data_IF_688868959657
#
_entry.id   IF_688868959657
#
_cell.length_a   1.000
_cell.length_b   1.000
_cell.length_c   1.000
_cell.angle_alpha   90.00
_cell.angle_beta   90.00
_cell.angle_gamma   90.00
#
_symmetry.space_group_name_H-M   'P 1'
#
loop_
_entity.id
_entity.type
_entity.pdbx_description
1 polymer ?
#
# COMPACT_ATOMS: atom_id res chain seq x y z
N UNK A 1 -42.50 46.80 47.43
CA UNK A 1 -43.17 45.85 46.67
C UNK A 1 -42.54 44.82 46.07
N UNK A 2 -42.20 43.75 47.00
CA UNK A 2 -41.71 42.48 46.41
C UNK A 2 -42.22 41.78 45.51
N UNK A 3 -41.47 41.08 44.65
CA UNK A 3 -41.96 39.36 43.98
C UNK A 3 -40.56 39.38 43.29
N UNK A 4 -39.98 38.43 43.97
CA UNK A 4 -40.00 36.77 43.59
C UNK A 4 -38.96 36.24 42.61
N UNK A 5 -37.69 35.84 42.76
CA UNK A 5 -37.10 34.74 41.87
C UNK A 5 -37.75 33.71 41.57
N UNK A 6 -37.49 33.00 40.45
CA UNK A 6 -37.87 31.79 39.83
C UNK A 6 -35.99 31.29 39.34
N UNK A 7 -35.77 29.88 39.77
CA UNK A 7 -34.67 29.29 39.60
C UNK A 7 -35.48 28.35 38.70
N UNK A 8 -34.38 27.38 37.79
CA UNK A 8 -34.65 26.20 37.30
C UNK A 8 -33.95 26.08 35.93
N UNK A 9 -33.46 25.93 34.99
CA UNK A 9 -31.98 25.06 35.32
C UNK A 9 -32.38 24.42 33.94
N UNK A 10 -31.13 24.54 33.26
CA UNK A 10 -31.41 23.61 31.58
C UNK A 10 -29.53 22.67 31.94
N UNK A 11 -29.33 21.88 32.72
CA UNK A 11 -27.53 21.29 32.49
C UNK A 11 -28.29 20.32 31.16
N UNK A 12 -27.33 21.19 30.34
CA UNK A 12 -27.52 20.27 28.58
C UNK A 12 -26.49 19.73 28.72
N UNK A 13 -26.52 18.71 29.45
CA UNK A 13 -25.23 17.55 29.72
C UNK A 13 -24.89 17.07 27.77
N UNK A 14 -23.72 17.79 27.89
CA UNK A 14 -22.86 17.07 26.31
C UNK A 14 -22.54 15.39 25.89
N UNK A 15 -23.65 14.82 25.68
CA UNK A 15 -22.80 13.33 25.49
C UNK A 15 -21.96 13.63 24.78
N UNK A 16 -20.74 13.40 25.15
CA UNK A 16 -19.07 13.53 24.43
C UNK A 16 -19.51 12.32 23.72
N UNK A 17 -19.93 11.94 22.90
CA UNK A 17 -19.75 10.67 21.70
C UNK A 17 -18.47 10.32 20.89
N UNK A 18 -17.31 10.02 21.87
CA UNK A 18 -16.28 9.59 21.65
C UNK A 18 -16.36 8.60 20.66
N UNK A 19 -16.57 8.51 19.33
CA UNK A 19 -16.40 7.66 18.48
C UNK A 19 -14.91 7.11 18.25
N UNK A 20 -15.45 5.69 19.22
CA UNK A 20 -14.08 4.63 19.02
C UNK A 20 -14.71 4.08 17.59
N UNK A 21 -14.03 4.54 16.46
CA UNK A 21 -13.61 4.39 15.34
C UNK A 21 -12.54 2.93 15.21
N UNK A 22 -13.12 1.70 15.97
CA UNK A 22 -12.77 0.79 16.74
C UNK A 22 -11.44 0.45 15.07
N UNK A 23 -10.37 0.27 15.37
CA UNK A 23 -9.09 0.12 14.39
C UNK A 23 -9.10 -1.28 14.70
N UNK A 24 -9.96 -1.86 13.12
CA UNK A 24 -10.12 -3.52 13.07
C UNK A 24 -8.54 -3.45 12.33
N UNK A 25 -7.82 -3.32 13.11
CA UNK A 25 -6.38 -4.16 12.45
C UNK A 25 -6.63 -5.48 12.09
N UNK A 26 -6.49 -5.65 11.03
CA UNK A 26 -6.90 -6.84 10.13
C UNK A 26 -6.10 -7.98 10.86
N UNK A 27 -6.64 -8.94 11.88
CA UNK A 27 -5.80 -9.87 12.69
C UNK A 27 -4.79 -11.07 12.02
N UNK A 28 -4.84 -10.65 10.62
CA UNK A 28 -4.06 -11.73 9.32
C UNK A 28 -3.20 -11.14 9.13
N UNK A 29 -2.72 -9.98 9.11
CA UNK A 29 -1.43 -9.38 8.36
C UNK A 29 -0.36 -9.83 9.09
N UNK A 30 0.45 -10.57 7.81
CA UNK A 30 2.26 -10.67 8.34
C UNK A 30 2.87 -9.59 9.01
N UNK A 31 4.36 -9.69 9.65
CA UNK A 31 4.85 -9.14 10.68
C UNK A 31 5.39 -7.84 9.00
N UNK A 32 5.67 -8.42 8.01
CA UNK A 32 5.83 -7.73 6.85
C UNK A 32 4.87 -6.64 6.74
N UNK A 33 3.70 -6.56 6.12
CA UNK A 33 2.55 -6.26 5.55
C UNK A 33 2.27 -5.45 6.69
N UNK A 34 2.69 -5.50 7.86
CA UNK A 34 2.17 -4.56 8.94
C UNK A 34 3.18 -3.51 9.13
N UNK A 35 4.51 -4.08 8.67
CA UNK A 35 5.64 -2.81 8.67
C UNK A 35 5.55 -1.82 7.33
N UNK A 36 5.19 -2.79 5.94
CA UNK A 36 4.76 -1.78 5.24
C UNK A 36 2.96 -1.11 5.07
N UNK A 37 2.35 -1.61 5.81
CA UNK A 37 1.11 -0.81 5.71
C UNK A 37 1.35 0.49 6.51
N UNK A 38 2.64 0.16 7.65
CA UNK A 38 2.55 1.80 8.95
C UNK A 38 3.79 2.45 7.95
N UNK A 39 4.39 2.16 6.95
CA UNK A 39 5.58 3.11 5.95
C UNK A 39 4.67 4.29 5.72
N UNK A 40 5.15 5.77 5.65
CA UNK A 40 4.19 6.78 5.75
C UNK A 40 4.95 7.62 4.46
N UNK A 41 5.06 7.85 3.33
CA UNK A 41 5.36 8.68 1.87
C UNK A 41 4.58 8.89 1.36
N UNK A 42 4.82 9.37 0.10
CA UNK A 42 3.58 9.80 -0.58
C UNK A 42 4.15 9.43 -2.35
N UNK A 43 3.37 9.36 -2.81
CA UNK A 43 3.18 9.42 -4.67
C UNK A 43 3.34 10.77 -5.14
N UNK A 44 4.31 10.93 -6.02
CA UNK A 44 4.95 12.19 -7.11
C UNK A 44 4.87 12.21 -8.53
N UNK A 45 3.97 12.73 -8.98
CA UNK A 45 4.35 12.75 -10.65
C UNK A 45 5.49 12.62 -11.17
N UNK A 46 6.20 12.05 -11.56
CA UNK A 46 7.86 11.99 -12.40
C UNK A 46 7.00 12.30 -13.59
N UNK A 47 7.61 13.62 -14.25
CA UNK A 47 7.36 14.10 -15.66
C UNK A 47 8.75 13.51 -16.65
N UNK A 48 9.90 12.93 -16.16
CA UNK A 48 10.61 12.65 -17.11
C UNK A 48 10.54 11.01 -17.40
N UNK A 49 10.15 10.15 -16.20
CA UNK A 49 9.86 8.87 -16.23
C UNK A 49 8.59 8.60 -16.40
N UNK A 50 7.77 9.77 -16.95
CA UNK A 50 5.94 9.35 -16.89
C UNK A 50 5.33 8.24 -15.80
N UNK A 51 6.09 8.08 -14.56
CA UNK A 51 5.32 7.27 -13.75
C UNK A 51 5.28 8.12 -12.21
N UNK A 52 4.59 7.56 -11.58
CA UNK A 52 4.97 8.13 -9.99
C UNK A 52 5.76 7.25 -9.09
N UNK A 53 6.59 8.02 -8.61
CA UNK A 53 7.44 8.34 -8.05
C UNK A 53 7.33 7.85 -6.59
N UNK A 54 7.73 6.82 -5.84
CA UNK A 54 7.37 7.04 -4.22
C UNK A 54 8.29 8.12 -3.88
N UNK A 55 8.08 8.67 -2.33
CA UNK A 55 9.16 9.50 -1.68
C UNK A 55 9.88 8.78 -0.75
N UNK A 56 9.74 7.38 -0.25
CA UNK A 56 10.38 7.23 0.78
C UNK A 56 11.10 5.40 0.83
N UNK A 57 11.71 5.48 -0.85
CA UNK A 57 12.61 4.15 -1.34
C UNK A 57 13.05 3.38 -0.06
N UNK A 58 13.97 4.45 0.42
CA UNK A 58 14.55 3.80 1.72
C UNK A 58 13.94 3.03 2.65
N UNK A 59 12.98 4.07 3.18
CA UNK A 59 12.41 3.01 4.06
C UNK A 59 11.51 1.33 3.77
N UNK A 60 11.33 1.13 2.53
CA UNK A 60 11.05 -0.06 1.56
C UNK A 60 12.07 -0.69 1.97
N UNK A 61 13.66 -0.52 1.52
CA UNK A 61 14.76 -1.08 1.70
C UNK A 61 15.49 -1.52 2.87
N UNK A 62 14.97 -0.49 3.54
CA UNK A 62 15.48 -1.43 4.75
C UNK A 62 14.33 -2.22 5.40
N UNK A 63 13.16 -2.39 5.21
CA UNK A 63 12.15 -3.27 5.83
C UNK A 63 12.74 -4.48 4.87
N UNK A 64 12.92 -4.03 3.41
CA UNK A 64 13.35 -5.57 2.91
C UNK A 64 14.66 -6.38 2.96
N UNK A 65 15.62 -5.81 3.86
CA UNK A 65 16.64 -6.20 4.30
C UNK A 65 16.88 -6.63 5.76
N UNK A 66 15.49 -6.86 6.10
CA UNK A 66 15.38 -7.81 7.42
C UNK A 66 14.99 -9.17 6.88
N UNK A 67 14.61 -9.01 5.60
CA UNK A 67 14.62 -10.51 5.07
C UNK A 67 15.93 -11.50 4.23
N UNK A 68 15.23 -12.77 3.89
CA UNK A 68 16.04 -12.91 3.09
C UNK A 68 15.10 -13.00 1.94
N UNK A 69 15.89 -13.37 0.14
CA UNK A 69 15.08 -12.41 -1.19
C UNK A 69 13.71 -13.89 -1.29
N UNK A 70 14.79 -15.23 -1.21
CA UNK A 70 13.81 -16.39 -1.19
C UNK A 70 12.42 -16.76 -0.44
N UNK A 71 12.88 -16.09 0.56
CA UNK A 71 11.20 -16.07 1.63
C UNK A 71 10.71 -14.57 0.95
N UNK A 72 11.32 -13.58 1.35
CA UNK A 72 10.34 -12.34 1.00
C UNK A 72 9.54 -12.08 -0.29
N UNK A 73 10.00 -12.40 -1.55
CA UNK A 73 9.51 -12.33 -3.09
C UNK A 73 8.02 -13.53 -2.90
N UNK A 74 7.79 -14.41 -2.12
CA UNK A 74 6.61 -14.94 -1.92
C UNK A 74 5.51 -14.17 -0.96
N UNK A 75 5.96 -13.58 -0.13
CA UNK A 75 4.71 -13.04 0.41
C UNK A 75 4.87 -11.55 0.14
N UNK A 76 5.85 -10.89 -0.39
CA UNK A 76 5.22 -9.79 -1.66
C UNK A 76 4.24 -9.91 -2.38
N UNK A 77 4.58 -10.81 -3.15
CA UNK A 77 3.27 -11.43 -4.19
C UNK A 77 1.91 -11.57 -3.89
N UNK A 78 2.04 -12.57 -2.38
CA UNK A 78 0.77 -12.99 -2.03
C UNK A 78 -0.15 -11.94 -1.58
N UNK A 79 0.92 -10.49 -1.07
CA UNK A 79 0.46 -9.05 -0.54
C UNK A 79 -0.23 -8.02 -1.73
N UNK A 80 0.12 -8.88 -2.84
CA UNK A 80 -0.22 -7.43 -3.68
C UNK A 80 -1.84 -7.49 -4.52
N UNK A 81 -2.25 -8.15 -4.04
CA UNK A 81 -3.78 -7.66 -4.33
C UNK A 81 -5.03 -7.39 -3.01
N UNK A 82 -3.85 -6.60 -2.21
CA UNK A 82 -4.46 -6.60 -0.73
C UNK A 82 -4.88 -5.13 -0.99
N UNK A 83 -6.17 -5.05 -0.63
CA UNK A 83 -6.86 -3.55 -0.82
C UNK A 83 -6.80 -2.65 0.65
N UNK A 84 -6.45 -3.53 1.43
CA UNK A 84 -6.17 -2.46 3.02
C UNK A 84 -5.62 -1.10 2.69
N UNK A 85 -5.87 -0.04 3.21
CA UNK A 85 -5.18 1.69 3.11
C UNK A 85 -3.93 1.59 4.30
N UNK A 86 -2.73 1.99 3.81
CA UNK A 86 -1.65 2.76 4.06
C UNK A 86 -1.39 3.92 4.65
N UNK A 87 -0.30 3.92 5.28
CA UNK A 87 -0.12 5.60 5.58
C UNK A 87 0.37 5.87 4.35
N UNK A 88 0.87 5.88 3.89
CA UNK A 88 1.22 6.00 1.92
C UNK A 88 0.34 6.76 1.47
N UNK A 89 0.23 7.89 0.67
CA UNK A 89 -0.50 8.34 -0.23
C UNK A 89 -0.62 8.98 -1.58
N UNK A 90 -1.52 8.84 -2.09
CA UNK A 90 -1.10 9.72 -3.30
C UNK A 90 -2.53 10.21 -3.44
N UNK A 91 -2.17 12.07 -3.95
CA UNK A 91 -2.79 13.01 -4.21
C UNK A 91 -4.17 13.54 -2.53
N UNK A 92 -3.43 13.17 -1.43
CA UNK A 92 -4.21 13.19 -0.12
C UNK A 92 -5.07 11.73 0.35
N UNK A 93 -5.10 11.10 -1.15
CA UNK A 93 -5.56 9.43 -0.43
C UNK A 93 -4.68 8.40 0.01
N UNK A 94 -4.84 7.46 0.96
CA UNK A 94 -4.49 6.47 1.43
C UNK A 94 -4.41 5.42 0.22
N UNK A 95 -3.14 5.06 -0.44
CA UNK A 95 -2.56 3.84 -1.17
C UNK A 95 -3.34 2.32 -0.89
N UNK A 96 -3.58 1.57 -1.71
CA UNK A 96 -3.34 0.13 -1.02
C UNK A 96 -2.25 -0.70 -0.78
N UNK A 97 -2.11 -1.39 0.12
CA UNK A 97 -1.01 -2.17 0.38
C UNK A 97 -0.29 -2.79 -0.47
N UNK A 98 -1.54 -3.32 -1.71
CA UNK A 98 -0.89 -4.35 -2.53
C UNK A 98 0.09 -3.07 -3.29
N UNK A 99 0.31 -1.59 -3.86
CA UNK A 99 0.84 -0.95 -4.37
C UNK A 99 2.30 -1.04 -3.81
N UNK A 100 2.72 -1.21 -2.17
CA UNK A 100 3.38 -0.97 -1.57
C UNK A 100 4.32 -2.58 -1.77
N UNK A 101 3.79 -3.26 -1.58
CA UNK A 101 4.06 -5.02 -2.08
C UNK A 101 5.13 -5.16 -3.06
N UNK A 102 4.08 -4.52 -4.35
CA UNK A 102 4.49 -3.91 -5.72
C UNK A 102 5.42 -3.45 -5.25
N UNK A 103 6.17 -2.49 -5.32
CA UNK A 103 7.16 -1.36 -5.32
C UNK A 103 8.01 -1.56 -4.69
N UNK A 104 7.81 -2.67 -3.08
CA UNK A 104 9.01 -3.45 -2.56
C UNK A 104 9.74 -4.78 -3.97
N UNK A 105 9.02 -4.98 -4.50
CA UNK A 105 9.40 -5.85 -5.70
C UNK A 105 10.18 -5.34 -6.38
N UNK A 106 9.68 -4.66 -7.24
CA UNK A 106 10.50 -3.30 -8.03
C UNK A 106 11.88 -3.20 -7.57
N UNK A 107 11.91 -2.98 -6.93
CA UNK A 107 13.00 -2.56 -5.90
C UNK A 107 14.20 -3.68 -5.73
N UNK A 108 14.01 -4.88 -5.59
CA UNK A 108 14.73 -6.10 -5.29
C UNK A 108 14.88 -6.38 -6.22
N UNK A 109 14.12 -6.98 -7.79
CA UNK A 109 14.17 -7.37 -8.45
C UNK A 109 13.22 -6.77 -9.85
N UNK A 110 14.01 -7.20 -10.88
CA UNK A 110 14.07 -6.31 -12.34
C UNK A 110 13.12 -7.52 -12.99
N UNK A 111 12.27 -7.48 -14.01
CA UNK A 111 11.43 -7.99 -14.81
C UNK A 111 10.69 -7.59 -16.40
N UNK A 112 11.33 -7.74 -17.29
CA UNK A 112 10.68 -7.25 -18.82
C UNK A 112 10.11 -8.45 -19.57
N UNK A 113 8.41 -8.41 -19.83
CA UNK A 113 8.11 -8.92 -20.78
C UNK A 113 8.93 -8.79 -22.02
N UNK A 114 9.23 -9.96 -22.69
CA UNK A 114 9.32 -9.17 -24.54
C UNK A 114 8.84 -10.22 -25.63
N UNK A 115 8.45 -9.74 -26.68
CA UNK A 115 8.16 -10.57 -27.92
C UNK A 115 9.44 -11.48 -28.31
N UNK A 116 9.36 -12.65 -29.31
CA UNK A 116 10.14 -13.47 -29.98
C UNK A 116 11.66 -12.53 -30.52
N UNK A 117 10.93 -10.49 -30.80
CA UNK A 117 11.54 -9.88 -31.72
C UNK A 117 12.35 -9.28 -30.50
N UNK A 118 12.11 -9.33 -29.55
CA UNK A 118 12.61 -8.44 -28.13
C UNK A 118 12.29 -7.12 -28.05
N UNK A 119 11.26 -6.83 -28.50
CA UNK A 119 10.30 -5.84 -28.03
C UNK A 119 9.68 -5.87 -26.91
N UNK A 120 9.30 -4.64 -25.98
CA UNK A 120 8.55 -4.47 -24.59
C UNK A 120 6.62 -5.11 -24.86
N UNK A 121 6.80 -5.55 -24.49
CA UNK A 121 5.04 -6.26 -24.47
C UNK A 121 4.43 -5.38 -23.31
N UNK A 122 3.04 -5.11 -23.26
CA UNK A 122 2.45 -4.44 -22.45
C UNK A 122 1.96 -5.66 -21.55
N UNK A 123 2.94 -5.59 -19.84
CA UNK A 123 2.97 -7.01 -19.25
C UNK A 123 1.99 -6.33 -18.27
N UNK A 124 0.62 -7.29 -17.91
CA UNK A 124 -0.02 -6.92 -16.54
C UNK A 124 0.58 -7.20 -15.26
N UNK A 125 1.64 -7.50 -15.08
CA UNK A 125 2.87 -7.38 -13.97
C UNK A 125 2.56 -5.80 -13.81
N UNK A 126 2.85 -5.10 -14.41
CA UNK A 126 3.28 -3.06 -14.04
C UNK A 126 1.86 -3.05 -13.27
N UNK A 127 2.10 -2.47 -12.26
CA UNK A 127 0.85 -1.40 -11.42
C UNK A 127 1.16 0.21 -11.79
N UNK A 128 0.07 0.61 -12.93
CA UNK A 128 0.21 2.16 -12.64
C UNK A 128 -0.80 2.54 -11.22
N UNK A 129 -0.56 3.96 -11.30
CA UNK A 129 -1.54 4.80 -10.05
C UNK A 129 -2.33 6.20 -10.76
N UNK A 130 -3.49 5.65 -10.30
CA UNK A 130 -3.84 4.42 -9.16
C UNK A 130 -4.77 4.06 -9.81
N UNK A 131 -4.31 2.32 -8.65
CA UNK A 131 -4.68 1.48 -9.32
C UNK A 131 -5.57 0.79 -8.70
N UNK A 132 -6.23 0.47 -9.94
CA UNK A 132 -7.99 -0.67 -9.46
C UNK A 132 -7.90 -1.92 -8.94
N UNK A 133 -8.39 -2.44 -7.55
CA UNK A 133 -8.58 -4.10 -7.56
C UNK A 133 -8.17 -4.96 -8.60
N UNK A 134 -8.69 -4.79 -9.84
CA UNK A 134 -8.57 -5.59 -10.95
C UNK A 134 -6.93 -5.81 -10.88
N UNK A 135 -6.49 -4.56 -11.08
CA UNK A 135 -5.22 -4.45 -12.10
C UNK A 135 -3.96 -4.76 -10.51
N UNK A 136 -4.34 -4.63 -9.76
CA UNK A 136 -3.76 -5.42 -8.39
C UNK A 136 -3.97 -6.82 -8.35
N UNK A 137 -4.89 -7.42 -8.97
CA UNK A 137 -5.51 -9.10 -8.78
C UNK A 137 -4.43 -9.74 -9.85
N UNK A 138 -4.87 -8.55 -11.56
CA UNK A 138 -3.68 -9.21 -12.40
C UNK A 138 -2.46 -9.32 -12.17
N UNK A 139 -1.44 -8.35 -11.44
CA UNK A 139 -0.40 -7.82 -11.48
C UNK A 139 0.42 -9.39 -10.33
N UNK A 140 -0.80 -9.16 -9.44
CA UNK A 140 -0.12 -10.73 -8.16
C UNK A 140 -0.60 -11.83 -8.83
N UNK A 141 -1.42 -12.15 -10.31
CA UNK A 141 -0.97 -13.35 -11.23
C UNK A 141 0.28 -13.31 -11.68
N UNK A 142 0.60 -12.33 -12.11
CA UNK A 142 1.56 -12.35 -13.50
C UNK A 142 2.67 -12.04 -12.74
N UNK A 143 3.02 -11.67 -11.44
CA UNK A 143 4.21 -11.51 -10.81
C UNK A 143 4.50 -13.17 -9.78
N UNK A 144 3.77 -14.00 -9.53
CA UNK A 144 3.50 -15.44 -8.80
C UNK A 144 4.13 -16.19 -9.95
N UNK A 145 3.66 -15.62 -11.21
CA UNK A 145 4.46 -16.00 -12.55
C UNK A 145 5.91 -16.48 -12.03
N UNK A 146 6.28 -15.17 -12.49
CA UNK A 146 7.80 -14.45 -12.71
C UNK A 146 8.60 -15.26 -11.79
N UNK A 147 8.20 -15.15 -10.56
CA UNK A 147 8.77 -15.66 -9.25
C UNK A 147 8.92 -17.21 -9.44
N UNK A 148 7.94 -17.48 -9.60
CA UNK A 148 8.01 -19.18 -9.48
C UNK A 148 8.89 -20.03 -10.73
N UNK A 149 9.22 -19.15 -11.64
CA UNK A 149 10.10 -19.44 -12.93
C UNK A 149 11.14 -18.95 -12.91
N UNK A 150 11.37 -18.46 -11.58
CA UNK A 150 12.76 -17.32 -11.40
C UNK A 150 13.02 -16.71 -12.81
N UNK A 151 11.96 -15.76 -13.33
CA UNK A 151 11.94 -15.23 -14.97
C UNK A 151 12.68 -13.80 -14.18
N UNK A 152 13.30 -13.15 -13.00
CA UNK A 152 13.90 -11.94 -13.15
C UNK A 152 15.31 -11.74 -12.92
N UNK A 153 15.83 -10.55 -12.12
CA UNK A 153 17.29 -10.45 -12.16
C UNK A 153 17.08 -9.77 -11.13
N UNK A 154 18.10 -10.04 -9.88
CA UNK A 154 18.21 -9.48 -8.71
C UNK A 154 18.53 -8.24 -8.65
N UNK A 155 18.51 -7.18 -8.23
CA UNK A 155 18.99 -5.53 -8.47
C UNK A 155 20.27 -5.08 -7.41
#
# INVERSE_FOLDING_TARGET
MRIKSMFFGILAGGVLLLSLAACQINANMSPLQTQLAALSGHYVWNSQEKMYAYTNPSGLDEIAQAYDLETLLPQLVSCMDNATPTQSTLNHEAVPLGVLCYQTITLLVYHEEVNEGGDLLDWPGYIHLPASPADLKAAQEAWRKVISEKNYVVQ
#
